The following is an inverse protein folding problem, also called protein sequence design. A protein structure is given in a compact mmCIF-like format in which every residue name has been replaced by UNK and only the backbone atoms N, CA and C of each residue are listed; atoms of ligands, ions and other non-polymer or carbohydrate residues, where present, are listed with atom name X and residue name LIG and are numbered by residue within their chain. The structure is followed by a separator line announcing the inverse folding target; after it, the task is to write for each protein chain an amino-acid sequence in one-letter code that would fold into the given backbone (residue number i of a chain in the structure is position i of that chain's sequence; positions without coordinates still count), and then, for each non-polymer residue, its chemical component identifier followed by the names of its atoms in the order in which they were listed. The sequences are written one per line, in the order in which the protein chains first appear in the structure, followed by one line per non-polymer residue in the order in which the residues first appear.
data_IF_781002704505
#
_entry.id   IF_781002704505
#
_cell.length_a   1.000
_cell.length_b   1.000
_cell.length_c   1.000
_cell.angle_alpha   90.00
_cell.angle_beta   90.00
_cell.angle_gamma   90.00
#
_symmetry.space_group_name_H-M   'P 1'
#
loop_
_entity.id
_entity.type
_entity.pdbx_description
1 polymer ?
#
# COMPACT_ATOMS: atom_id res chain seq x y z
N UNK A 1 0.89 34.07 3.57
CA UNK A 1 -0.10 33.65 3.31
C UNK A 1 -1.32 34.68 2.87
N UNK A 2 -1.99 34.66 2.21
CA UNK A 2 -3.54 35.78 1.34
C UNK A 2 -4.29 35.52 2.22
N UNK A 3 -5.06 34.31 2.55
CA UNK A 3 -6.11 33.89 3.20
C UNK A 3 -5.90 32.90 4.02
N UNK A 4 -6.28 32.61 5.45
CA UNK A 4 -6.46 31.07 5.91
C UNK A 4 -7.37 29.79 5.68
N UNK A 5 -7.11 29.33 4.51
CA UNK A 5 -7.89 28.08 4.28
C UNK A 5 -8.56 27.42 5.31
N UNK A 6 -10.15 27.49 5.16
CA UNK A 6 -10.94 26.42 5.99
C UNK A 6 -11.29 25.06 5.60
N UNK A 7 -10.88 24.31 5.78
CA UNK A 7 -11.10 22.89 5.60
C UNK A 7 -12.07 22.37 5.87
N UNK A 8 -13.48 21.88 5.63
CA UNK A 8 -14.87 21.66 6.06
C UNK A 8 -14.26 19.73 5.83
N UNK A 9 -15.35 19.39 6.99
CA UNK A 9 -15.41 18.00 7.38
C UNK A 9 -15.99 17.41 5.98
N UNK A 10 -15.10 16.27 5.44
CA UNK A 10 -15.27 15.39 4.64
C UNK A 10 -16.23 14.00 4.79
N UNK A 11 -17.03 13.98 4.22
CA UNK A 11 -17.73 12.09 4.77
C UNK A 11 -16.95 11.28 4.24
N UNK A 12 -16.08 11.08 2.98
CA UNK A 12 -15.42 10.14 2.14
C UNK A 12 -14.70 10.85 1.53
N UNK A 13 -14.08 10.12 0.64
CA UNK A 13 -12.37 10.57 -0.21
C UNK A 13 -12.95 11.58 -1.57
N UNK A 14 -14.45 10.64 -1.69
CA UNK A 14 -14.65 11.10 -3.13
C UNK A 14 -14.80 12.68 -3.54
N UNK A 15 -15.27 12.89 -1.88
CA UNK A 15 -16.27 14.52 -1.23
C UNK A 15 -14.13 15.36 -1.49
N UNK A 16 -13.62 15.14 -0.75
CA UNK A 16 -12.68 15.24 -0.40
C UNK A 16 -11.72 15.58 -1.78
N UNK A 17 -11.68 14.43 -2.61
CA UNK A 17 -11.10 14.58 -3.88
C UNK A 17 -12.17 16.14 -5.04
N UNK A 18 -13.14 16.04 -4.59
CA UNK A 18 -14.34 16.72 -5.39
C UNK A 18 -13.71 18.37 -5.03
N UNK A 19 -13.40 18.92 -3.52
CA UNK A 19 -12.93 19.66 -3.00
C UNK A 19 -11.40 20.16 -3.61
N UNK A 20 -10.92 19.81 -3.44
CA UNK A 20 -9.59 19.49 -4.15
C UNK A 20 -9.69 20.46 -5.83
N UNK A 21 -10.75 19.19 -6.76
CA UNK A 21 -10.65 19.35 -7.94
C UNK A 21 -11.50 20.88 -8.18
N UNK A 22 -12.12 21.57 -7.28
CA UNK A 22 -12.80 22.79 -7.64
C UNK A 22 -12.00 24.59 -7.05
N UNK A 23 -11.09 24.47 -5.61
CA UNK A 23 -10.05 25.00 -5.29
C UNK A 23 -8.93 25.92 -6.01
N UNK A 24 -9.03 26.74 -6.15
CA UNK A 24 -7.94 27.57 -6.25
C UNK A 24 -7.01 27.65 -5.34
N UNK A 25 -5.61 27.19 -5.24
CA UNK A 25 -4.59 27.20 -4.70
C UNK A 25 -4.26 28.43 -3.84
N UNK A 26 -3.98 29.19 -5.23
CA UNK A 26 -3.23 30.33 -5.46
C UNK A 26 -4.10 32.03 -4.86
N UNK A 27 -5.31 31.54 -4.75
CA UNK A 27 -6.13 32.29 -3.80
C UNK A 27 -6.21 32.35 -2.42
N UNK A 28 -5.37 31.34 -2.11
CA UNK A 28 -5.04 31.52 -0.42
C UNK A 28 -3.32 31.55 -0.31
N UNK A 29 -2.58 30.88 -1.01
CA UNK A 29 -1.24 31.17 -1.04
C UNK A 29 -0.25 31.91 -1.72
N UNK A 30 0.49 31.85 -1.25
CA UNK A 30 2.16 32.84 -2.42
C UNK A 30 3.31 32.10 -2.46
N UNK A 31 4.03 32.06 -3.50
CA UNK A 31 4.97 31.25 -3.75
C UNK A 31 6.26 31.26 -2.62
N UNK A 32 6.26 32.91 -1.50
CA UNK A 32 6.67 32.38 -0.61
C UNK A 32 6.42 31.51 1.04
N UNK A 33 5.42 31.03 0.81
CA UNK A 33 4.38 30.30 2.10
C UNK A 33 5.01 28.85 1.51
N UNK A 34 5.26 28.42 0.44
CA UNK A 34 5.59 26.85 -0.01
C UNK A 34 7.01 26.33 0.71
N UNK A 35 6.96 25.45 1.80
CA UNK A 35 7.99 25.04 2.54
C UNK A 35 8.35 24.29 1.90
N UNK A 36 10.60 23.57 2.50
CA UNK A 36 10.70 22.33 1.31
C UNK A 36 10.30 21.09 2.66
N UNK A 37 9.62 20.13 2.06
CA UNK A 37 9.49 18.46 2.76
C UNK A 37 10.21 18.21 2.73
N UNK A 38 10.91 17.35 3.88
CA UNK A 38 11.76 16.29 3.72
C UNK A 38 11.17 15.33 4.32
N UNK A 39 10.73 14.11 3.53
CA UNK A 39 10.45 12.84 3.90
C UNK A 39 11.94 11.65 4.60
N UNK A 40 11.15 11.91 5.93
CA UNK A 40 12.66 11.39 6.94
C UNK A 40 12.68 9.80 6.52
N UNK A 41 11.74 8.89 5.76
CA UNK A 41 12.08 7.57 4.97
C UNK A 41 12.11 7.42 3.80
N UNK A 42 13.22 7.18 3.19
CA UNK A 42 12.70 6.92 1.83
C UNK A 42 12.69 5.38 2.19
N UNK A 43 11.90 4.72 1.44
CA UNK A 43 11.38 2.99 1.50
C UNK A 43 13.26 2.49 1.19
N UNK A 44 13.91 2.60 1.96
CA UNK A 44 15.41 1.99 0.71
C UNK A 44 14.84 0.63 0.52
N UNK A 45 15.53 0.28 -0.51
CA UNK A 45 15.15 -0.93 -1.39
C UNK A 45 15.23 -1.97 -0.05
N UNK A 46 16.42 -1.97 0.27
CA UNK A 46 16.67 -3.35 1.94
C UNK A 46 15.19 -3.51 2.43
N UNK A 47 13.88 -2.53 2.81
CA UNK A 47 12.79 -2.84 3.06
C UNK A 47 11.89 -3.40 1.65
N UNK A 48 11.94 -2.82 0.94
CA UNK A 48 11.20 -3.83 -0.31
C UNK A 48 11.65 -5.21 -0.33
N UNK A 49 13.15 -5.36 -0.76
CA UNK A 49 14.02 -6.87 -1.01
C UNK A 49 13.62 -7.23 0.45
N UNK A 50 13.76 -7.23 1.75
CA UNK A 50 13.01 -7.99 2.55
C UNK A 50 11.75 -8.63 2.61
N UNK A 51 10.62 -7.88 2.00
CA UNK A 51 9.47 -7.77 1.65
C UNK A 51 9.21 -9.15 1.06
N UNK A 52 10.11 -8.46 -0.30
CA UNK A 52 9.71 -9.42 -1.28
C UNK A 52 10.03 -10.96 -1.02
N UNK A 53 11.37 -10.78 -0.30
CA UNK A 53 12.15 -11.99 0.43
C UNK A 53 11.00 -12.93 1.70
N UNK A 54 10.55 -12.02 2.12
CA UNK A 54 9.27 -12.70 2.87
C UNK A 54 8.32 -13.59 2.68
N UNK A 55 7.92 -12.78 1.35
CA UNK A 55 6.65 -12.95 0.64
C UNK A 55 6.67 -14.12 -0.33
N UNK A 56 8.15 -14.46 -0.97
CA UNK A 56 8.90 -15.52 -1.75
C UNK A 56 9.14 -16.87 -0.94
N UNK A 57 9.43 -16.40 0.45
CA UNK A 57 9.73 -17.69 1.14
C UNK A 57 8.29 -18.35 1.92
N UNK A 58 7.55 -17.69 2.05
CA UNK A 58 6.25 -17.88 2.64
C UNK A 58 5.35 -18.41 1.51
N UNK A 59 5.35 -17.79 0.28
CA UNK A 59 5.25 -18.86 -0.87
C UNK A 59 5.40 -20.40 -1.34
N UNK A 60 6.58 -20.00 -1.60
CA UNK A 60 7.23 -21.32 -1.43
C UNK A 60 7.29 -22.64 -0.56
N UNK A 61 7.23 -22.41 0.73
CA UNK A 61 6.92 -23.01 1.94
C UNK A 61 5.17 -23.88 1.24
N UNK A 62 3.99 -22.61 1.54
CA UNK A 62 3.05 -23.13 1.65
C UNK A 62 2.40 -23.67 -0.09
N UNK A 63 3.44 -23.46 -1.18
CA UNK A 63 3.02 -24.39 -2.38
C UNK A 63 3.56 -25.97 -2.09
N UNK A 64 4.42 -26.10 -1.45
CA UNK A 64 5.44 -27.28 -1.34
C UNK A 64 4.58 -28.25 -0.41
N UNK A 65 4.08 -27.39 0.74
CA UNK A 65 3.39 -28.24 1.57
C UNK A 65 1.61 -28.69 0.87
N UNK A 66 1.07 -27.98 0.16
CA UNK A 66 0.25 -28.39 -0.62
C UNK A 66 0.15 -29.41 -1.60
N UNK A 67 1.36 -29.29 -2.13
CA UNK A 67 1.65 -30.50 -3.15
C UNK A 67 2.12 -31.79 -2.34
N UNK A 68 2.72 -31.48 -1.16
CA UNK A 68 3.07 -33.06 -0.45
C UNK A 68 1.53 -33.50 0.18
N UNK A 69 0.57 -32.75 0.50
CA UNK A 69 -0.34 -33.09 1.24
C UNK A 69 -1.06 -33.95 0.07
N UNK A 70 -0.83 -33.48 -1.24
CA UNK A 70 -1.45 -33.83 -2.67
C UNK A 70 -1.14 -35.17 -2.48
N UNK A 71 0.20 -35.56 -2.93
CA UNK A 71 1.10 -36.55 -3.11
C UNK A 71 0.82 -37.88 -1.75
N UNK A 72 0.53 -37.19 -0.58
CA UNK A 72 0.27 -37.80 0.31
C UNK A 72 -1.26 -38.83 0.28
N UNK A 73 -1.94 -37.88 0.00
CA UNK A 73 -3.52 -38.31 -0.16
C UNK A 73 -3.59 -39.37 -1.26
N UNK A 74 -2.64 -39.06 -2.27
CA UNK A 74 -3.13 -39.96 -3.63
C UNK A 74 -2.70 -41.65 -3.13
N UNK A 75 -1.50 -41.66 -2.53
CA UNK A 75 -0.80 -43.12 -2.13
C UNK A 75 -1.34 -43.78 -1.10
N UNK A 76 -2.40 -43.12 -0.44
CA UNK A 76 -3.43 -43.83 0.42
C UNK A 76 -4.61 -44.43 0.06
N UNK A 77 -5.15 -43.85 -1.44
CA UNK A 77 -6.03 -44.36 -1.90
C UNK A 77 -5.70 -45.55 -3.40
N UNK A 78 -4.82 -46.11 -3.73
CA UNK A 78 -4.01 -46.59 -4.32
C UNK A 78 -4.08 -48.10 -3.57
N UNK A 79 -3.97 -47.87 -2.50
CA UNK A 79 -3.60 -49.68 -1.83
C UNK A 79 -5.00 -50.18 -1.27
N UNK A 80 -6.58 -49.90 -1.98
CA UNK A 80 -7.66 -50.52 -1.51
C UNK A 80 -8.70 -50.94 -2.45
N UNK A 81 -7.84 -50.77 -3.68
CA UNK A 81 -8.51 -51.73 -4.38
C UNK A 81 -8.10 -52.92 -5.29
#
# INVERSE_FOLDING_TARGET
MKKPLKLPKFKNEDEERDFWAQINLADYYEPGDARRVSFPNKLSDARLEKAIDQVVEQGLTEEYDQQLLKVAKNKNTTSLT
#
